data_IF_485119423015
#
_entry.id   IF_485119423015
#
_cell.length_a   1.000
_cell.length_b   1.000
_cell.length_c   1.000
_cell.angle_alpha   90.00
_cell.angle_beta   90.00
_cell.angle_gamma   90.00
#
_symmetry.space_group_name_H-M   'P 1'
#
loop_
_entity.id
_entity.type
_entity.pdbx_description
1 polymer ?
#
# COMPACT_ATOMS: atom_id res chain seq x y z
N UNK A 1 2.06 10.49 19.33
CA UNK A 1 3.24 10.37 18.42
C UNK A 1 3.64 11.51 18.21
N UNK A 2 2.98 11.94 16.80
CA UNK A 2 3.54 13.47 16.65
C UNK A 2 3.64 14.50 17.76
N UNK A 3 2.20 14.95 18.69
CA UNK A 3 2.43 15.48 19.92
C UNK A 3 3.35 15.26 20.43
N UNK A 4 3.82 13.90 21.17
CA UNK A 4 4.82 13.46 21.70
C UNK A 4 6.22 14.02 21.42
N UNK A 5 6.31 14.05 19.84
CA UNK A 5 7.90 14.45 19.48
C UNK A 5 7.86 16.06 19.81
N UNK A 6 7.00 16.72 19.52
CA UNK A 6 7.35 18.05 20.37
C UNK A 6 7.26 18.48 21.47
N UNK A 7 7.01 17.04 22.14
CA UNK A 7 7.96 16.98 23.80
C UNK A 7 8.71 16.88 24.02
N UNK A 8 9.77 16.22 22.84
CA UNK A 8 11.23 16.02 23.44
C UNK A 8 12.57 17.24 23.27
N UNK A 9 13.25 16.94 24.10
CA UNK A 9 14.62 18.18 23.95
C UNK A 9 14.65 18.15 22.81
N UNK A 10 14.84 17.18 22.06
CA UNK A 10 15.43 17.92 20.50
C UNK A 10 14.67 18.73 19.72
N UNK A 11 13.63 18.15 20.18
CA UNK A 11 12.37 19.30 18.62
C UNK A 11 13.01 20.52 19.82
N UNK A 12 12.47 21.07 21.24
CA UNK A 12 13.04 22.31 21.86
C UNK A 12 13.91 23.03 21.55
N UNK A 13 15.09 22.05 21.60
CA UNK A 13 16.20 23.06 21.06
C UNK A 13 16.50 23.32 19.53
N UNK A 14 15.76 22.65 18.93
CA UNK A 14 15.70 22.92 17.14
C UNK A 14 14.83 23.66 16.90
N UNK A 15 13.41 24.24 17.55
CA UNK A 15 12.79 24.57 17.23
C UNK A 15 12.38 25.43 16.25
N UNK A 16 13.53 25.93 16.19
CA UNK A 16 13.44 27.25 14.99
C UNK A 16 13.84 26.79 13.46
N UNK A 17 14.06 25.45 13.73
CA UNK A 17 14.71 25.08 12.14
C UNK A 17 13.81 24.29 12.00
N UNK A 18 13.09 23.34 12.79
CA UNK A 18 11.93 22.12 12.96
C UNK A 18 10.37 22.61 12.31
N UNK A 19 10.07 23.65 12.82
CA UNK A 19 8.80 23.91 13.32
C UNK A 19 8.27 24.32 11.91
N UNK A 20 9.00 25.35 11.23
CA UNK A 20 8.53 25.06 9.64
C UNK A 20 8.44 24.13 8.89
N UNK A 21 9.22 23.06 9.29
CA UNK A 21 8.77 21.41 8.43
C UNK A 21 7.66 20.85 8.63
N UNK A 22 7.29 20.78 10.10
CA UNK A 22 6.17 20.24 11.19
C UNK A 22 4.82 21.10 10.73
N UNK A 23 5.10 22.24 10.26
CA UNK A 23 4.08 23.14 10.29
C UNK A 23 3.12 22.36 8.79
N UNK A 24 4.43 22.41 7.65
CA UNK A 24 3.93 21.74 6.26
C UNK A 24 3.45 20.63 6.49
N UNK A 25 4.14 19.66 7.68
CA UNK A 25 3.80 18.15 7.47
C UNK A 25 2.33 18.34 7.76
N UNK A 26 2.09 18.61 9.09
CA UNK A 26 1.01 19.46 9.94
C UNK A 26 -0.60 19.66 8.58
N UNK A 27 -0.31 20.82 7.83
CA UNK A 27 -1.20 21.18 6.72
C UNK A 27 -1.28 20.38 5.80
N UNK A 28 -0.48 19.77 5.03
CA UNK A 28 -0.30 18.61 3.97
C UNK A 28 -0.63 17.82 4.24
N UNK A 29 -0.54 17.03 5.65
CA UNK A 29 -0.76 15.31 5.46
C UNK A 29 -1.89 15.01 7.18
N UNK A 30 -1.39 15.37 7.87
CA UNK A 30 -2.13 15.52 9.30
C UNK A 30 -3.54 15.98 9.55
N UNK A 31 -3.34 17.36 9.12
CA UNK A 31 -4.05 18.34 9.76
C UNK A 31 -4.11 19.25 11.14
N UNK A 32 -4.16 20.95 11.30
CA UNK A 32 -3.75 20.92 12.61
C UNK A 32 -5.06 20.69 13.52
N UNK A 33 -4.86 21.17 14.55
CA UNK A 33 -5.62 21.37 15.74
C UNK A 33 -6.20 22.69 15.93
N UNK A 34 -7.87 22.89 15.73
CA UNK A 34 -7.93 24.18 16.24
C UNK A 34 -8.15 24.39 17.09
N UNK A 35 -8.38 25.59 17.56
CA UNK A 35 -8.61 26.11 19.03
C UNK A 35 -10.06 25.56 19.68
N UNK A 36 -11.09 25.29 18.68
CA UNK A 36 -11.96 24.28 19.26
C UNK A 36 -11.84 22.98 19.56
N UNK A 37 -10.67 22.50 19.54
CA UNK A 37 -9.82 20.62 19.33
C UNK A 37 -10.47 20.12 18.18
N UNK A 38 -11.37 20.67 17.19
CA UNK A 38 -11.34 20.00 15.75
C UNK A 38 -9.89 19.91 15.44
N UNK A 39 -9.79 18.69 14.49
CA UNK A 39 -8.53 18.86 13.74
C UNK A 39 -8.82 18.70 12.21
N UNK A 40 -8.65 20.34 11.69
CA UNK A 40 -8.70 20.47 10.31
C UNK A 40 -8.20 19.41 9.46
N UNK A 41 -9.32 19.50 8.07
CA UNK A 41 -8.63 18.52 7.22
C UNK A 41 -7.88 18.56 6.30
N UNK A 42 -6.65 17.78 6.42
CA UNK A 42 -5.32 18.36 5.65
C UNK A 42 -5.59 18.47 4.26
N UNK A 43 -4.42 18.99 3.46
CA UNK A 43 -4.48 19.16 1.93
C UNK A 43 -4.59 17.61 1.48
N UNK A 44 -3.59 16.51 1.81
CA UNK A 44 -4.35 15.38 1.47
C UNK A 44 -4.63 14.12 2.69
N UNK A 45 -6.28 13.81 2.22
CA UNK A 45 -6.67 13.22 3.14
C UNK A 45 -5.88 11.84 4.01
N UNK A 46 -6.11 11.70 4.84
CA UNK A 46 -5.08 10.43 5.35
C UNK A 46 -6.01 9.01 5.10
N UNK A 47 -6.94 8.85 4.47
CA UNK A 47 -7.84 7.92 3.47
C UNK A 47 -6.87 7.52 2.07
N UNK A 48 -5.92 8.75 2.22
CA UNK A 48 -5.60 8.31 0.24
C UNK A 48 -4.14 8.01 0.90
N UNK A 49 -3.46 8.18 1.54
CA UNK A 49 -1.93 7.76 2.16
C UNK A 49 -1.82 6.67 3.17
N UNK A 50 -2.88 6.65 3.98
CA UNK A 50 -2.75 5.31 4.72
C UNK A 50 -3.20 4.06 4.44
N UNK A 51 -2.44 2.94 4.82
CA UNK A 51 -2.40 1.77 4.12
C UNK A 51 -2.83 0.82 5.08
N UNK A 52 -3.12 1.08 6.40
CA UNK A 52 -3.71 0.14 7.20
C UNK A 52 -4.66 -0.39 6.88
N UNK A 53 -6.02 -0.24 6.55
CA UNK A 53 -7.07 -0.70 5.96
C UNK A 53 -6.92 -1.72 4.67
N UNK A 54 -5.67 -1.12 3.94
CA UNK A 54 -5.15 -2.43 2.70
C UNK A 54 -4.76 -3.49 3.70
N UNK A 55 -3.90 -3.54 4.63
CA UNK A 55 -3.32 -4.36 4.93
C UNK A 55 -4.60 -5.61 6.57
N UNK A 56 -5.45 -4.56 6.69
CA UNK A 56 -6.08 -5.43 7.61
C UNK A 56 -7.21 -6.43 6.97
N UNK A 57 -7.24 -5.45 5.53
CA UNK A 57 -8.26 -6.62 4.58
C UNK A 57 -7.71 -7.32 3.54
N UNK A 58 -6.52 -7.28 3.63
CA UNK A 58 -5.44 -8.62 3.02
C UNK A 58 -5.92 -7.68 1.63
N UNK A 59 -5.50 -6.57 1.29
CA UNK A 59 -5.89 -6.14 -0.13
C UNK A 59 -4.50 -5.73 -0.08
N UNK A 60 -4.23 -6.03 -1.57
CA UNK A 60 -2.08 -5.62 -2.01
C UNK A 60 -2.29 -4.14 -1.86
N UNK A 61 -0.99 -3.74 -1.27
CA UNK A 61 -1.11 -2.47 -1.42
C UNK A 61 -0.51 -1.88 -2.77
N UNK A 62 -0.12 -2.28 -3.86
CA UNK A 62 0.65 -1.99 -5.07
C UNK A 62 -0.43 -2.35 -5.77
N UNK A 63 -0.76 -1.86 -7.05
CA UNK A 63 -1.14 -2.23 -8.40
C UNK A 63 -0.50 -3.18 -9.40
N UNK A 64 0.90 -3.55 -8.72
CA UNK A 64 1.87 -4.60 -9.59
C UNK A 64 1.34 -5.95 -10.14
N UNK A 65 0.22 -6.13 -9.67
CA UNK A 65 -0.30 -7.45 -10.39
C UNK A 65 -1.37 -6.91 -12.02
N UNK A 66 -2.14 -5.97 -11.42
CA UNK A 66 -2.89 -5.57 -12.65
C UNK A 66 -1.23 -4.95 -13.43
N UNK A 67 -0.61 -3.92 -13.13
CA UNK A 67 0.68 -3.53 -13.96
C UNK A 67 1.60 -5.01 -15.29
N UNK A 68 1.23 -5.71 -14.34
CA UNK A 68 2.06 -7.40 -14.41
C UNK A 68 0.65 -7.75 -15.48
N UNK A 69 -0.69 -7.60 -15.22
CA UNK A 69 -1.30 -8.24 -16.50
C UNK A 69 -1.22 -7.21 -17.56
N UNK A 70 -1.43 -6.01 -17.69
CA UNK A 70 -1.43 -5.26 -18.39
C UNK A 70 -0.18 -5.76 -19.68
N UNK A 71 0.94 -5.71 -19.06
CA UNK A 71 2.58 -5.89 -19.71
C UNK A 71 2.10 -6.92 -19.98
N UNK A 72 2.00 -8.19 -20.00
CA UNK A 72 1.48 -9.23 -20.32
C UNK A 72 0.43 -9.69 -22.08
N UNK A 73 -0.20 -8.71 -21.27
CA UNK A 73 -1.59 -8.51 -22.57
C UNK A 73 -1.44 -7.44 -23.52
N UNK A 74 -0.44 -6.10 -23.69
CA UNK A 74 0.67 -5.58 -24.49
C UNK A 74 1.09 -6.51 -24.92
N UNK A 75 2.36 -7.22 -24.62
CA UNK A 75 2.74 -8.20 -25.19
C UNK A 75 2.18 -9.73 -26.04
N UNK A 76 1.16 -9.71 -25.26
CA UNK A 76 0.22 -10.77 -26.72
C UNK A 76 -0.47 -10.08 -27.95
N UNK A 77 -0.76 -8.52 -27.46
CA UNK A 77 -1.01 -7.91 -28.58
C UNK A 77 0.34 -7.27 -29.37
N UNK A 78 1.47 -7.61 -29.25
CA UNK A 78 2.61 -6.89 -29.80
C UNK A 78 2.12 -6.04 -30.84
N UNK A 79 1.41 -4.98 -30.69
CA UNK A 79 1.18 -3.46 -31.11
C UNK A 79 1.48 -2.30 -30.94
N UNK A 80 1.10 -1.39 -31.31
CA UNK A 80 1.28 -0.41 -30.49
C UNK A 80 -0.19 0.42 -30.78
N UNK A 81 -0.84 0.45 -31.92
CA UNK A 81 -2.13 0.30 -32.34
C UNK A 81 -2.78 -0.76 -33.12
N UNK A 82 -3.37 -1.82 -32.20
CA UNK A 82 -4.09 -3.29 -32.46
C UNK A 82 -5.38 -2.89 -33.61
N UNK A 83 -5.07 -3.25 -34.55
CA UNK A 83 -6.79 -3.90 -35.44
C UNK A 83 -7.98 -4.34 -34.53
N UNK A 84 -9.05 -3.58 -34.37
CA UNK A 84 -10.26 -4.72 -33.82
C UNK A 84 -10.23 -6.67 -33.72
N UNK A 85 -9.48 -6.58 -34.94
CA UNK A 85 -9.06 -8.13 -35.34
C UNK A 85 -8.08 -8.58 -34.44
N UNK A 86 -7.24 -8.38 -34.20
CA UNK A 86 -5.48 -8.60 -33.70
C UNK A 86 -6.12 -8.40 -32.12
N UNK A 87 -6.74 -7.08 -31.64
CA UNK A 87 -7.44 -7.28 -30.11
C UNK A 87 -8.58 -8.56 -30.27
N UNK A 88 -9.28 -8.98 -30.55
CA UNK A 88 -10.26 -9.98 -30.47
C UNK A 88 -9.26 -11.25 -30.14
N UNK A 89 -8.69 -11.17 -31.43
CA UNK A 89 -7.48 -12.76 -30.93
C UNK A 89 -6.84 -12.52 -30.24
N UNK A 90 -6.16 -11.38 -29.17
CA UNK A 90 -5.71 -11.09 -28.14
C UNK A 90 -6.59 -11.86 -26.91
N UNK A 91 -7.82 -11.48 -26.93
CA UNK A 91 -9.01 -11.82 -26.16
C UNK A 91 -9.15 -13.39 -26.21
N UNK A 92 -8.87 -13.63 -26.85
CA UNK A 92 -9.48 -15.03 -27.31
C UNK A 92 -8.71 -15.94 -26.90
N UNK A 93 -7.13 -15.36 -26.68
CA UNK A 93 -5.95 -15.74 -26.24
C UNK A 93 -5.66 -16.19 -24.72
N UNK A 94 -6.22 -14.86 -23.91
CA UNK A 94 -6.30 -14.46 -22.94
C UNK A 94 -7.17 -15.32 -22.34
N UNK A 95 -8.49 -15.51 -23.02
CA UNK A 95 -9.63 -16.56 -22.13
C UNK A 95 -9.17 -17.95 -21.87
N UNK A 96 -8.13 -18.51 -23.28
CA UNK A 96 -7.87 -19.34 -23.43
C UNK A 96 -7.13 -19.71 -22.05
N UNK A 97 -6.07 -18.87 -21.87
CA UNK A 97 -5.23 -18.46 -20.59
C UNK A 97 -5.66 -19.22 -19.08
N UNK A 98 -6.86 -18.26 -19.01
CA UNK A 98 -7.91 -18.11 -18.13
C UNK A 98 -8.61 -19.80 -17.94
N UNK A 99 -9.25 -19.95 -19.22
CA UNK A 99 -9.85 -21.30 -18.44
C UNK A 99 -8.94 -22.68 -17.91
N UNK A 100 -7.46 -22.68 -18.63
CA UNK A 100 -6.07 -23.22 -18.27
C UNK A 100 -6.30 -23.03 -16.56
N UNK A 101 -5.86 -22.01 -16.23
CA UNK A 101 -5.99 -21.62 -14.13
C UNK A 101 -6.82 -21.81 -13.70
N UNK A 102 -8.68 -21.53 -14.36
CA UNK A 102 -9.51 -22.54 -13.95
C UNK A 102 -9.74 -23.86 -14.11
N UNK A 103 -9.40 -24.28 -14.86
CA UNK A 103 -9.35 -25.86 -14.83
C UNK A 103 -8.17 -26.39 -13.67
N UNK A 104 -7.17 -26.00 -13.70
CA UNK A 104 -6.03 -26.26 -12.71
C UNK A 104 -6.78 -26.44 -11.42
N UNK A 105 -6.87 -25.18 -11.24
CA UNK A 105 -8.02 -24.46 -9.71
C UNK A 105 -9.20 -25.58 -9.21
N UNK A 106 -9.78 -25.86 -10.37
CA UNK A 106 -11.11 -27.22 -9.97
C UNK A 106 -10.72 -28.07 -10.03
N UNK A 107 -9.30 -28.59 -10.46
CA UNK A 107 -8.51 -30.00 -10.18
C UNK A 107 -7.59 -29.96 -8.80
N UNK A 108 -7.70 -29.11 -8.14
CA UNK A 108 -7.29 -28.68 -6.84
C UNK A 108 -5.97 -28.32 -6.86
N UNK A 109 -5.22 -28.12 -7.49
CA UNK A 109 -3.86 -27.22 -8.14
C UNK A 109 -4.01 -25.47 -7.52
N UNK A 110 -2.84 -25.44 -6.95
CA UNK A 110 -2.70 -23.67 -6.50
C UNK A 110 -2.42 -22.86 -7.72
N UNK A 111 -3.83 -22.39 -7.86
CA UNK A 111 -3.80 -21.37 -9.36
C UNK A 111 -3.40 -20.01 -8.80
N UNK A 112 -2.52 -20.10 -8.00
CA UNK A 112 -1.48 -18.80 -7.80
C UNK A 112 -0.30 -18.40 -8.22
N UNK A 113 0.24 -17.78 -9.13
CA UNK A 113 1.80 -17.57 -9.27
C UNK A 113 2.00 -17.01 -7.82
N UNK A 114 3.39 -17.84 -6.82
CA UNK A 114 3.54 -17.78 -5.81
C UNK A 114 3.75 -16.89 -5.82
N UNK A 115 3.58 -15.98 -5.23
CA UNK A 115 4.29 -14.47 -4.74
C UNK A 115 5.94 -14.98 -3.76
N UNK A 116 6.77 -14.21 -4.82
CA UNK A 116 7.93 -14.38 -3.46
C UNK A 116 7.95 -14.41 -2.64
N UNK A 117 8.40 -15.81 -1.61
CA UNK A 117 7.90 -16.12 -0.48
C UNK A 117 8.52 -15.11 0.79
N UNK A 118 9.79 -14.22 0.49
CA UNK A 118 9.74 -12.72 1.37
C UNK A 118 9.09 -11.84 1.59
N UNK A 119 8.24 -11.12 0.29
CA UNK A 119 7.09 -10.69 0.45
C UNK A 119 5.92 -10.63 0.73
N UNK A 120 5.95 -12.28 0.94
CA UNK A 120 4.69 -12.95 1.56
C UNK A 120 4.55 -12.73 3.73
N UNK A 121 6.12 -13.51 3.08
CA UNK A 121 6.65 -13.49 4.65
C UNK A 121 6.39 -12.28 5.33
N UNK A 122 7.01 -11.13 4.58
CA UNK A 122 6.76 -9.47 5.21
C UNK A 122 5.25 -8.54 5.54
N UNK A 123 5.14 -9.03 4.26
CA UNK A 123 3.37 -8.97 4.12
C UNK A 123 2.64 -9.28 5.56
N UNK A 124 3.30 -10.72 5.77
CA UNK A 124 2.30 -11.64 7.05
C UNK A 124 2.58 -10.55 8.63
N UNK A 125 4.15 -10.34 8.27
CA UNK A 125 5.22 -9.83 9.53
C UNK A 125 4.20 -8.39 9.75
N UNK A 126 3.82 -7.25 8.80
CA UNK A 126 3.37 -6.24 8.96
C UNK A 126 2.10 -6.48 9.92
N UNK A 127 1.35 -7.40 9.39
CA UNK A 127 -0.65 -7.70 9.95
C UNK A 127 -0.36 -7.91 10.77
N UNK A 128 0.22 -9.02 10.96
CA UNK A 128 0.46 -9.24 13.11
C UNK A 128 0.74 -7.93 13.42
N UNK A 129 2.14 -7.32 13.04
CA UNK A 129 2.18 -6.01 13.84
C UNK A 129 1.07 -5.02 13.84
N UNK A 130 0.40 -4.63 12.92
CA UNK A 130 -0.80 -3.69 13.28
C UNK A 130 -1.94 -4.50 13.57
N UNK A 131 -2.21 -5.72 13.75
CA UNK A 131 -3.14 -5.79 14.96
C UNK A 131 -2.55 -6.04 16.34
N UNK A 132 -1.41 -5.79 16.20
CA UNK A 132 -0.89 -5.76 17.78
C UNK A 132 -0.99 -4.22 18.08
N UNK A 133 -1.47 -3.25 17.44
CA UNK A 133 -1.28 -1.65 17.33
C UNK A 133 -1.66 -0.98 19.00
N UNK A 134 -3.01 -1.59 19.43
CA UNK A 134 -3.18 -1.33 20.84
C UNK A 134 -2.20 -2.12 21.97
N UNK A 135 -1.68 -2.91 21.77
CA UNK A 135 -0.99 -3.79 22.70
C UNK A 135 0.41 -2.94 23.31
N UNK A 136 0.68 -2.78 21.79
CA UNK A 136 2.43 -2.20 21.92
C UNK A 136 2.31 -0.78 22.39
N UNK A 137 3.73 -0.28 22.39
CA UNK A 137 3.94 1.56 22.15
C UNK A 137 4.00 1.48 21.19
N UNK A 138 4.03 2.81 20.98
CA UNK A 138 4.28 3.42 20.03
C UNK A 138 5.46 3.29 18.89
N UNK A 139 6.54 3.44 19.87
CA UNK A 139 7.90 3.40 19.83
C UNK A 139 8.34 1.69 19.22
N UNK A 140 8.22 0.74 19.75
CA UNK A 140 7.80 -0.99 19.07
C UNK A 140 7.03 -1.04 17.68
N UNK A 141 5.94 -0.56 17.85
CA UNK A 141 5.18 -0.45 16.48
C UNK A 141 5.88 0.23 15.51
N UNK A 142 6.40 1.24 14.99
CA UNK A 142 7.19 2.22 14.57
C UNK A 142 8.42 1.22 14.30
N UNK A 143 9.15 1.09 15.03
CA UNK A 143 10.10 -0.02 14.70
C UNK A 143 10.51 -1.34 14.39
N UNK A 144 9.24 -1.75 14.67
CA UNK A 144 8.33 -3.24 14.17
C UNK A 144 8.31 -2.95 12.42
N UNK A 145 7.34 -1.87 12.07
CA UNK A 145 7.19 -1.56 10.65
C UNK A 145 8.06 -1.07 10.02
N UNK A 146 9.49 -0.31 10.51
CA UNK A 146 10.86 -0.24 9.93
C UNK A 146 11.49 -1.21 9.37
N UNK A 147 11.34 -2.40 10.26
CA UNK A 147 11.95 -3.66 9.86
C UNK A 147 11.53 -4.53 9.11
N UNK A 148 10.51 -4.04 8.30
CA UNK A 148 9.52 -4.83 7.34
C UNK A 148 9.32 -4.07 5.96
N UNK A 149 9.46 -3.06 5.97
CA UNK A 149 9.86 -2.00 4.75
C UNK A 149 11.23 -2.62 4.04
#
# INVERSE_FOLDING_TARGET
AFEDLLQTDFYIEHETILAPLLDYFEDTWIGRISRNRQRRSPKFPIKLWNCYELIKNDIPRTKNAIEGWHNSFKSILNAVHPSIWKFIDALKKEEKLNRVIIHQFVAGNEAKPKKKKKYKDSGLRIKNICEQFHSRSTEQFLKGIAQNI
#
